data_IF_612619177598
#
_entry.id   IF_612619177598
#
_cell.length_a   1.000
_cell.length_b   1.000
_cell.length_c   1.000
_cell.angle_alpha   90.00
_cell.angle_beta   90.00
_cell.angle_gamma   90.00
#
_symmetry.space_group_name_H-M   'P 1'
#
loop_
_entity.id
_entity.type
_entity.pdbx_description
1 polymer ?
#
# COMPACT_ATOMS: atom_id res chain seq x y z
N UNK A 1 28.98 -9.35 80.14
CA UNK A 1 29.21 -10.43 79.40
C UNK A 1 27.90 -10.87 78.34
N UNK A 2 28.09 -10.75 77.02
CA UNK A 2 26.75 -10.99 76.16
C UNK A 2 25.13 -10.10 76.28
N UNK A 3 25.63 -9.37 75.30
CA UNK A 3 24.49 -8.62 74.20
C UNK A 3 24.39 -9.79 72.82
N UNK A 4 23.24 -10.44 72.85
CA UNK A 4 23.27 -11.07 71.49
C UNK A 4 22.65 -10.40 70.92
N UNK A 5 22.99 -10.17 69.68
CA UNK A 5 22.20 -8.80 68.56
C UNK A 5 22.18 -10.13 67.62
N UNK A 6 20.37 -10.37 67.33
CA UNK A 6 20.29 -11.42 66.97
C UNK A 6 19.86 -10.63 65.00
N UNK A 7 20.42 -11.10 63.98
CA UNK A 7 20.49 -10.48 62.48
C UNK A 7 19.47 -11.43 62.08
N UNK A 8 18.39 -10.79 61.71
CA UNK A 8 17.37 -11.12 60.91
C UNK A 8 18.43 -11.01 59.27
N UNK A 9 18.16 -11.85 58.47
CA UNK A 9 18.57 -12.01 57.00
C UNK A 9 17.03 -12.03 56.41
N UNK A 10 16.87 -11.29 55.66
CA UNK A 10 15.35 -10.88 54.91
C UNK A 10 15.74 -11.77 53.51
N UNK A 11 15.64 -13.03 53.30
CA UNK A 11 15.86 -13.17 51.85
C UNK A 11 14.56 -12.86 51.14
N UNK A 12 14.67 -11.69 50.27
CA UNK A 12 13.64 -11.11 49.28
C UNK A 12 13.66 -12.30 48.19
N UNK A 13 12.74 -13.13 48.04
CA UNK A 13 12.25 -13.60 46.35
C UNK A 13 12.49 -12.97 45.36
N UNK A 14 13.25 -12.50 45.00
CA UNK A 14 12.53 -11.64 43.31
C UNK A 14 11.75 -12.47 42.81
N UNK A 15 10.82 -12.97 42.26
CA UNK A 15 9.94 -13.65 41.89
C UNK A 15 10.08 -13.06 40.26
N UNK A 16 11.03 -13.35 38.92
CA UNK A 16 11.27 -12.91 38.00
C UNK A 16 9.77 -13.56 37.04
N UNK A 17 8.42 -12.94 37.20
CA UNK A 17 7.61 -12.78 36.33
C UNK A 17 8.19 -12.36 34.95
N UNK A 18 8.21 -13.93 34.23
CA UNK A 18 8.67 -13.34 32.87
C UNK A 18 7.11 -12.97 31.87
N UNK A 19 6.94 -11.62 31.56
CA UNK A 19 5.75 -11.24 31.04
C UNK A 19 5.44 -11.98 30.03
N UNK A 20 4.97 -13.15 29.66
CA UNK A 20 4.54 -14.01 28.10
C UNK A 20 4.61 -12.19 27.30
N UNK A 21 5.60 -12.01 26.24
CA UNK A 21 5.58 -11.17 25.08
C UNK A 21 4.48 -11.94 24.42
N UNK A 22 3.09 -11.42 24.56
CA UNK A 22 2.04 -11.68 23.45
C UNK A 22 2.51 -10.83 21.72
N UNK A 23 3.06 -11.74 21.44
CA UNK A 23 3.68 -11.33 19.85
C UNK A 23 2.17 -11.48 19.36
N UNK A 24 1.38 -10.20 19.50
CA UNK A 24 0.40 -9.77 18.58
C UNK A 24 0.93 -9.09 17.30
N UNK A 25 1.49 -10.27 16.39
CA UNK A 25 1.30 -9.78 15.05
C UNK A 25 -0.04 -8.67 14.36
N UNK A 26 0.46 -7.52 14.57
CA UNK A 26 -0.07 -6.43 13.94
C UNK A 26 -0.65 -6.53 12.80
N UNK A 27 -1.62 -6.97 12.61
CA UNK A 27 -2.57 -7.09 11.22
C UNK A 27 -2.02 -6.20 10.36
N UNK A 28 -1.36 -6.55 9.20
CA UNK A 28 -0.97 -5.67 8.05
C UNK A 28 -2.08 -5.54 7.01
N UNK A 29 -2.04 -4.28 6.93
CA UNK A 29 -3.30 -3.25 5.98
C UNK A 29 -2.67 -2.52 5.10
N UNK A 30 -3.50 -1.93 4.03
CA UNK A 30 -3.15 -0.86 3.50
C UNK A 30 -3.65 0.33 4.37
N UNK A 31 -2.81 1.40 3.89
CA UNK A 31 -2.92 2.88 4.81
C UNK A 31 -3.54 3.71 3.86
N UNK A 32 -4.17 3.67 2.59
CA UNK A 32 -4.99 4.65 1.74
C UNK A 32 -6.24 4.03 2.06
N UNK A 33 -6.79 4.75 3.22
CA UNK A 33 -8.37 5.36 3.75
C UNK A 33 -9.41 6.47 3.39
N UNK A 34 -9.35 6.75 2.38
CA UNK A 34 -10.25 8.11 2.04
C UNK A 34 -11.80 8.12 3.15
N UNK A 35 -11.70 9.09 3.54
CA UNK A 35 -13.41 9.36 4.17
C UNK A 35 -14.22 9.01 3.00
N UNK A 36 -15.63 8.73 3.10
CA UNK A 36 -16.66 8.69 2.44
C UNK A 36 -16.76 10.31 1.68
N UNK A 37 -16.87 11.29 2.22
CA UNK A 37 -16.85 12.89 2.42
C UNK A 37 -15.44 13.31 0.84
N UNK A 38 -14.34 12.27 1.04
CA UNK A 38 -13.21 12.62 0.39
C UNK A 38 -13.14 11.79 -1.11
N UNK A 39 -14.59 11.14 -0.83
CA UNK A 39 -14.65 10.05 -2.50
C UNK A 39 -15.50 10.70 -3.10
N UNK A 40 -16.75 11.40 -1.78
CA UNK A 40 -17.43 12.14 -3.45
C UNK A 40 -17.97 13.28 -3.40
N UNK A 41 -16.39 13.99 -2.78
CA UNK A 41 -15.78 14.83 -3.47
C UNK A 41 -15.38 14.99 -4.73
N UNK A 42 -14.19 13.53 -4.70
CA UNK A 42 -13.39 13.29 -5.88
C UNK A 42 -14.18 12.72 -6.68
N UNK A 43 -15.53 11.70 -6.82
CA UNK A 43 -16.48 11.39 -7.72
C UNK A 43 -16.89 12.59 -8.77
N UNK A 44 -17.41 13.91 -7.65
CA UNK A 44 -18.04 14.83 -7.86
C UNK A 44 -17.13 15.57 -8.84
N UNK A 45 -15.88 15.70 -8.30
CA UNK A 45 -14.97 16.73 -9.33
C UNK A 45 -14.56 15.70 -10.77
N UNK A 46 -14.35 14.28 -10.71
CA UNK A 46 -14.23 13.44 -11.73
C UNK A 46 -15.58 13.28 -12.67
N UNK A 47 -16.59 13.19 -12.56
CA UNK A 47 -17.63 13.76 -13.14
C UNK A 47 -17.28 14.98 -13.98
N UNK A 48 -17.63 16.00 -13.66
CA UNK A 48 -16.94 17.06 -14.29
C UNK A 48 -15.97 17.41 -15.39
N UNK A 49 -15.04 17.04 -14.85
CA UNK A 49 -13.89 17.16 -15.55
C UNK A 49 -13.32 16.20 -16.42
N UNK A 50 -14.39 14.79 -16.33
CA UNK A 50 -13.30 13.42 -17.30
C UNK A 50 -13.29 14.09 -18.32
N UNK A 51 -12.14 13.55 -18.92
CA UNK A 51 -11.68 13.93 -20.26
C UNK A 51 -11.99 12.09 -21.23
N UNK A 52 -12.35 12.45 -22.32
CA UNK A 52 -12.62 10.79 -23.23
C UNK A 52 -11.25 10.09 -23.26
N UNK A 53 -10.95 9.11 -22.49
CA UNK A 53 -9.19 8.70 -23.07
C UNK A 53 -9.05 8.97 -24.14
N UNK A 54 -7.74 9.22 -24.60
CA UNK A 54 -7.76 9.13 -26.31
C UNK A 54 -7.62 8.02 -26.56
N UNK A 55 -8.11 7.45 -27.84
CA UNK A 55 -8.26 6.16 -28.43
C UNK A 55 -6.83 5.75 -28.94
N UNK A 56 -5.86 5.86 -27.97
CA UNK A 56 -4.38 5.16 -28.78
C UNK A 56 -4.70 3.84 -28.57
N UNK A 57 -4.38 3.27 -29.49
CA UNK A 57 -3.91 1.71 -29.89
C UNK A 57 -2.54 1.32 -29.08
N UNK A 58 -1.89 2.18 -28.72
CA UNK A 58 -0.48 1.81 -28.09
C UNK A 58 -0.58 2.01 -26.61
N UNK A 59 0.50 0.88 -26.34
CA UNK A 59 -0.14 0.89 -24.31
C UNK A 59 0.69 2.26 -23.98
N UNK A 60 -0.03 2.38 -22.74
CA UNK A 60 0.52 3.41 -22.10
C UNK A 60 1.96 3.23 -20.90
N UNK A 61 2.53 3.64 -21.25
CA UNK A 61 3.88 3.89 -20.65
C UNK A 61 4.12 4.63 -19.60
N UNK A 62 4.53 4.05 -18.40
CA UNK A 62 4.74 4.76 -16.87
C UNK A 62 6.23 4.72 -16.98
N UNK A 63 6.66 5.99 -16.28
CA UNK A 63 7.86 5.86 -15.79
C UNK A 63 7.93 5.76 -14.33
N UNK A 64 8.82 4.64 -13.99
CA UNK A 64 8.83 4.65 -12.40
C UNK A 64 9.87 4.64 -12.00
N UNK A 65 9.87 6.08 -11.16
CA UNK A 65 11.32 6.09 -9.93
C UNK A 65 11.16 5.25 -8.62
N UNK A 66 11.85 4.73 -8.69
CA UNK A 66 11.92 3.81 -7.07
C UNK A 66 13.10 4.33 -5.84
N UNK A 67 12.38 4.68 -5.10
CA UNK A 67 13.22 5.45 -4.08
C UNK A 67 13.59 4.35 -2.93
N UNK A 68 14.65 4.09 -2.84
CA UNK A 68 15.11 3.05 -1.50
C UNK A 68 15.42 3.94 -0.58
N UNK A 69 14.42 4.07 0.44
CA UNK A 69 14.84 4.82 2.34
C UNK A 69 15.29 3.61 3.53
N UNK A 70 15.97 3.83 3.79
CA UNK A 70 17.05 2.69 4.71
C UNK A 70 17.11 3.37 5.99
N UNK A 71 17.58 2.62 7.02
CA UNK A 71 18.43 2.79 8.36
C UNK A 71 19.88 2.62 8.10
N UNK A 72 20.23 1.65 7.12
CA UNK A 72 21.70 1.22 7.15
C UNK A 72 21.77 0.49 5.75
N UNK A 73 22.57 -0.39 5.75
CA UNK A 73 23.15 -0.81 4.79
C UNK A 73 22.72 -2.24 3.94
N UNK A 74 22.13 -2.51 5.04
CA UNK A 74 21.86 -4.17 5.43
C UNK A 74 20.35 -4.01 4.70
N UNK A 75 20.06 -5.48 4.22
CA UNK A 75 18.14 -5.42 4.06
C UNK A 75 17.91 -5.97 4.88
N UNK A 76 18.11 -6.01 6.31
CA UNK A 76 17.73 -5.91 7.29
C UNK A 76 17.02 -4.27 7.54
N UNK A 77 17.91 -3.57 7.21
CA UNK A 77 17.83 -2.13 7.26
C UNK A 77 17.21 -1.73 6.46
N UNK A 78 16.24 -2.11 5.34
CA UNK A 78 15.84 -1.64 4.24
C UNK A 78 16.50 -1.49 2.94
N UNK A 79 17.93 -2.14 2.65
CA UNK A 79 18.90 -1.79 1.48
C UNK A 79 18.57 -3.01 0.78
N UNK A 80 17.02 -2.88 -0.10
CA UNK A 80 17.09 -3.84 -0.68
C UNK A 80 17.82 -3.95 -2.15
N UNK A 81 18.00 -5.06 -2.50
CA UNK A 81 18.84 -5.07 -3.70
C UNK A 81 18.24 -4.86 -5.20
N UNK A 82 18.94 -4.36 -6.20
CA UNK A 82 18.24 -4.08 -7.48
C UNK A 82 17.59 -5.45 -7.83
N UNK A 83 17.56 -5.69 -8.00
CA UNK A 83 17.27 -7.58 -8.17
C UNK A 83 15.78 -7.36 -7.37
N UNK A 84 15.34 -7.12 -6.50
CA UNK A 84 14.14 -6.95 -5.69
C UNK A 84 12.97 -5.93 -6.43
N UNK A 85 13.82 -4.99 -6.62
CA UNK A 85 13.29 -3.73 -7.37
C UNK A 85 13.04 -4.18 -9.26
N UNK A 86 13.96 -5.11 -10.00
CA UNK A 86 13.67 -5.45 -10.85
C UNK A 86 12.34 -6.74 -10.78
N UNK A 87 12.70 -7.25 -10.28
CA UNK A 87 11.61 -8.15 -9.73
C UNK A 87 10.15 -7.70 -9.34
N UNK A 88 9.86 -6.43 -8.81
CA UNK A 88 8.93 -5.84 -8.26
C UNK A 88 8.37 -5.01 -9.85
N UNK A 89 9.44 -4.57 -10.35
CA UNK A 89 8.82 -4.14 -12.05
C UNK A 89 8.04 -4.90 -12.97
N UNK A 90 9.05 -6.66 -12.82
CA UNK A 90 8.24 -7.16 -13.45
C UNK A 90 7.12 -7.96 -13.40
N UNK A 91 6.99 -7.93 -11.96
CA UNK A 91 5.35 -8.47 -11.07
C UNK A 91 4.57 -7.39 -11.58
N UNK A 92 5.14 -6.06 -11.47
CA UNK A 92 3.87 -4.88 -12.19
C UNK A 92 3.47 -5.29 -13.46
N UNK A 93 4.26 -5.32 -14.05
CA UNK A 93 4.05 -6.06 -15.31
C UNK A 93 3.00 -7.08 -15.96
N UNK A 94 3.54 -8.30 -15.22
CA UNK A 94 2.57 -9.08 -15.17
C UNK A 94 1.46 -9.19 -14.72
N UNK A 95 1.09 -8.37 -13.43
CA UNK A 95 -0.36 -8.13 -12.69
C UNK A 95 -1.36 -7.21 -13.74
N UNK A 96 -0.89 -5.98 -14.61
CA UNK A 96 -1.32 -5.38 -15.71
C UNK A 96 -1.40 -5.67 -16.86
N UNK A 97 -0.93 -7.03 -17.40
CA UNK A 97 -0.59 -7.38 -18.50
C UNK A 97 -2.08 -7.22 -19.24
N UNK A 98 -3.50 -7.45 -18.85
CA UNK A 98 -4.59 -7.14 -19.59
C UNK A 98 -5.21 -5.84 -19.16
N UNK A 99 -4.17 -4.77 -18.91
CA UNK A 99 -4.52 -3.24 -18.76
C UNK A 99 -4.48 -2.52 -19.78
N UNK A 100 -3.06 -2.65 -20.50
CA UNK A 100 -2.50 -2.14 -21.79
C UNK A 100 -1.45 -0.71 -20.95
N UNK A 101 -1.32 -0.81 -19.81
CA UNK A 101 -0.36 0.10 -18.88
C UNK A 101 1.20 -1.04 -18.94
N UNK A 102 2.30 -0.70 -19.43
CA UNK A 102 3.40 -1.16 -19.03
C UNK A 102 4.80 -0.11 -18.16
N UNK A 103 5.43 -0.85 -17.15
CA UNK A 103 5.89 0.57 -16.10
C UNK A 103 7.21 0.09 -16.31
N UNK A 104 8.21 1.32 -16.68
CA UNK A 104 9.34 1.01 -17.08
C UNK A 104 10.14 1.90 -15.54
N UNK A 105 11.39 1.14 -15.24
CA UNK A 105 12.12 1.54 -14.26
C UNK A 105 13.37 2.88 -14.98
N UNK A 106 12.63 4.14 -14.46
CA UNK A 106 13.23 5.16 -15.09
C UNK A 106 14.35 5.85 -14.22
N UNK A 107 14.73 5.36 -12.91
CA UNK A 107 15.44 5.29 -12.32
C UNK A 107 15.17 5.07 -10.86
N UNK A 108 16.57 4.75 -9.67
CA UNK A 108 17.15 4.42 -8.40
C UNK A 108 17.58 5.29 -7.71
N UNK A 109 16.64 5.48 -6.65
CA UNK A 109 17.84 6.62 -5.38
C UNK A 109 17.73 5.65 -4.06
N UNK A 110 18.75 5.77 -3.26
CA UNK A 110 19.10 5.36 -2.28
C UNK A 110 19.39 6.66 -0.91
N UNK A 111 18.48 6.01 0.05
CA UNK A 111 18.62 7.44 0.95
C UNK A 111 18.50 6.59 2.15
N UNK A 112 19.57 6.91 2.94
CA UNK A 112 19.79 6.31 4.69
C UNK A 112 19.44 7.23 5.48
N UNK A 113 17.97 6.96 5.96
CA UNK A 113 17.24 8.27 6.48
C UNK A 113 16.47 7.37 7.53
N UNK A 114 17.08 6.95 9.22
CA UNK A 114 16.31 6.34 9.97
C UNK A 114 14.90 6.25 10.30
N UNK A 115 14.90 7.56 10.60
CA UNK A 115 13.68 8.25 10.74
C UNK A 115 12.32 8.22 9.67
N UNK A 116 12.92 8.31 7.95
CA UNK A 116 12.09 8.24 7.25
C UNK A 116 11.68 7.06 7.32
N UNK A 117 12.68 6.28 7.29
CA UNK A 117 12.30 4.87 7.34
C UNK A 117 11.13 3.85 8.77
N UNK A 118 11.23 4.08 9.60
CA UNK A 118 10.78 3.96 10.87
C UNK A 118 9.29 4.23 11.02
N UNK A 119 9.36 5.65 10.42
CA UNK A 119 7.71 6.45 10.98
C UNK A 119 7.43 7.51 9.84
N UNK A 120 7.88 7.19 8.82
CA UNK A 120 6.82 7.70 7.84
C UNK A 120 5.82 7.02 7.21
N UNK A 121 4.84 7.58 7.61
CA UNK A 121 3.25 7.45 7.56
C UNK A 121 2.18 8.61 6.38
N UNK A 122 0.98 7.81 6.63
CA UNK A 122 0.17 9.17 5.93
C UNK A 122 -0.18 10.54 7.22
N UNK A 123 0.30 11.72 5.73
CA UNK A 123 -0.23 13.35 7.14
C UNK A 123 1.20 13.03 8.00
N UNK A 124 2.23 12.48 7.67
CA UNK A 124 3.56 12.36 8.52
C UNK A 124 4.44 13.51 7.92
N UNK A 125 4.72 14.63 9.00
CA UNK A 125 5.95 15.49 8.45
C UNK A 125 6.88 14.34 7.73
N UNK A 126 7.14 13.26 8.43
CA UNK A 126 8.94 12.50 7.76
C UNK A 126 8.26 11.81 6.50
N UNK A 127 6.76 11.70 6.02
CA UNK A 127 6.28 11.45 4.30
C UNK A 127 6.58 13.09 3.77
N UNK A 128 6.23 14.02 4.18
CA UNK A 128 5.91 15.51 3.34
C UNK A 128 7.54 15.53 3.07
N UNK A 129 8.83 15.70 4.34
CA UNK A 129 9.81 15.62 3.67
C UNK A 129 10.47 14.83 2.98
N UNK A 130 10.15 13.53 2.93
CA UNK A 130 10.87 12.25 1.95
C UNK A 130 10.38 12.54 0.95
N UNK A 131 8.89 12.73 0.45
CA UNK A 131 8.35 12.86 -0.44
C UNK A 131 8.82 14.32 -1.29
N UNK A 132 8.58 15.24 -0.18
CA UNK A 132 9.05 16.43 -1.57
C UNK A 132 10.80 16.62 -2.13
N UNK A 133 11.58 15.63 -1.36
CA UNK A 133 13.02 15.87 -1.13
C UNK A 133 13.03 14.80 -2.27
N UNK A 134 12.45 13.87 -2.55
CA UNK A 134 13.20 12.58 -3.65
C UNK A 134 11.85 12.69 -5.28
N UNK A 135 10.90 12.91 -5.03
CA UNK A 135 10.19 13.18 -6.15
C UNK A 135 10.37 13.13 -6.96
N UNK A 136 10.36 12.51 -8.21
CA UNK A 136 10.76 12.99 -9.60
C UNK A 136 9.89 12.83 -10.60
N UNK A 137 10.05 13.15 -11.80
CA UNK A 137 8.86 13.66 -13.14
C UNK A 137 7.91 14.23 -12.49
N UNK A 138 6.32 14.67 -13.66
CA UNK A 138 5.53 14.85 -13.41
C UNK A 138 4.01 14.21 -13.14
N UNK A 139 2.56 14.58 -13.49
CA UNK A 139 2.11 13.84 -13.07
C UNK A 139 1.87 12.14 -13.52
N UNK A 140 2.21 12.33 -14.60
CA UNK A 140 2.59 10.60 -15.16
C UNK A 140 3.62 9.90 -14.87
N UNK A 141 4.41 10.52 -13.91
CA UNK A 141 5.67 9.42 -13.46
C UNK A 141 4.76 9.24 -11.92
N UNK A 142 4.98 7.89 -12.01
CA UNK A 142 5.16 6.86 -10.73
C UNK A 142 6.44 7.28 -9.76
N UNK A 143 6.20 7.51 -8.47
CA UNK A 143 6.99 7.12 -7.15
C UNK A 143 6.77 6.15 -6.69
N UNK A 144 7.41 5.17 -6.40
CA UNK A 144 7.52 4.27 -5.72
C UNK A 144 8.92 4.57 -4.49
N UNK A 145 8.05 3.93 -3.06
CA UNK A 145 9.30 4.66 -1.84
C UNK A 145 9.38 3.31 -0.63
N UNK A 146 10.24 2.59 -0.81
CA UNK A 146 9.82 1.19 0.56
C UNK A 146 10.72 2.13 1.60
N UNK A 147 9.88 1.59 2.69
CA UNK A 147 10.08 2.25 3.78
C UNK A 147 9.74 1.05 5.21
N UNK A 148 10.22 0.88 5.77
CA UNK A 148 9.94 -0.45 7.29
C UNK A 148 8.94 -0.47 8.37
N UNK A 149 7.71 0.77 8.09
CA UNK A 149 6.84 1.01 8.92
C UNK A 149 7.17 0.50 10.39
N UNK A 150 7.90 0.92 10.74
CA UNK A 150 8.24 -0.03 12.00
C UNK A 150 7.86 0.49 13.44
N UNK A 151 7.54 1.84 13.21
CA UNK A 151 7.09 3.25 14.56
C UNK A 151 5.68 3.99 14.09
N UNK A 152 5.22 5.06 15.26
CA UNK A 152 3.92 6.02 14.80
C UNK A 152 2.86 5.10 14.06
N UNK A 153 2.10 6.46 13.07
CA UNK A 153 1.11 5.77 12.74
C UNK A 153 0.99 4.76 11.44
N UNK A 154 2.18 4.59 10.96
CA UNK A 154 2.65 4.11 9.59
C UNK A 154 2.56 2.29 10.22
N UNK A 155 2.68 2.36 11.50
CA UNK A 155 3.37 0.80 12.32
C UNK A 155 2.11 -0.13 12.08
N UNK A 156 2.99 -1.06 11.12
CA UNK A 156 1.87 -2.77 10.21
C UNK A 156 1.68 -2.31 9.02
N UNK A 157 2.01 -1.60 8.02
CA UNK A 157 1.33 -1.07 7.54
C UNK A 157 1.90 -2.43 5.90
N UNK A 158 1.56 -2.13 5.07
CA UNK A 158 2.13 -2.66 3.86
C UNK A 158 2.45 -1.60 2.73
N UNK A 159 1.48 -0.64 2.59
CA UNK A 159 1.70 0.31 1.81
C UNK A 159 0.70 1.51 1.91
N UNK A 160 0.56 2.32 1.67
CA UNK A 160 -0.37 3.66 1.09
C UNK A 160 0.12 4.47 -0.35
N UNK A 161 -1.09 4.53 -0.53
CA UNK A 161 -1.22 5.45 -2.21
C UNK A 161 -1.71 7.04 -1.80
N UNK A 162 -1.59 8.00 -2.71
CA UNK A 162 -1.98 9.21 -3.30
C UNK A 162 -3.13 8.60 -4.10
N UNK A 163 -4.59 8.99 -4.32
CA UNK A 163 -5.15 9.44 -5.62
C UNK A 163 -4.83 10.28 -6.73
N UNK A 164 -5.29 9.96 -8.00
CA UNK A 164 -5.11 10.77 -8.79
C UNK A 164 -5.73 12.46 -8.87
N UNK A 165 -6.81 12.47 -8.02
CA UNK A 165 -7.78 13.77 -7.41
C UNK A 165 -6.71 14.20 -6.71
N UNK A 166 -5.86 13.98 -5.48
CA UNK A 166 -5.08 14.43 -5.06
C UNK A 166 -3.92 15.35 -5.53
N UNK A 167 -3.57 15.12 -6.94
CA UNK A 167 -2.25 15.49 -7.35
C UNK A 167 -2.59 17.19 -7.25
N UNK A 168 -3.17 17.91 -8.15
CA UNK A 168 -3.49 19.09 -8.32
C UNK A 168 -3.15 20.16 -6.80
N UNK A 169 -3.84 19.69 -5.50
CA UNK A 169 -3.92 19.90 -4.74
C UNK A 169 -2.39 20.09 -3.81
N UNK A 170 -1.56 18.74 -4.13
CA UNK A 170 -0.31 18.38 -3.44
C UNK A 170 0.71 17.59 -4.51
N UNK A 171 1.51 18.36 -5.42
CA UNK A 171 1.98 17.22 -6.33
C UNK A 171 3.01 17.03 -5.60
N UNK A 172 3.67 17.42 -5.11
CA UNK A 172 4.82 16.89 -4.37
C UNK A 172 4.60 15.63 -3.20
N UNK A 173 3.24 15.44 -2.86
CA UNK A 173 2.87 14.46 -2.04
C UNK A 173 2.57 12.62 -2.66
N UNK A 174 2.64 13.10 -4.59
CA UNK A 174 2.04 12.22 -5.45
C UNK A 174 3.19 11.02 -5.17
N UNK A 175 1.81 9.61 -4.82
CA UNK A 175 3.33 8.50 -5.43
C UNK A 175 2.75 7.26 -4.05
N UNK A 176 3.36 6.42 -4.27
CA UNK A 176 2.92 4.94 -3.89
C UNK A 176 4.54 4.86 -2.59
N UNK A 177 4.13 4.52 -1.16
CA UNK A 177 4.65 3.73 -0.24
C UNK A 177 4.73 2.46 0.08
N UNK A 178 5.77 1.84 0.00
CA UNK A 178 5.32 0.14 0.46
C UNK A 178 6.55 -0.26 1.74
N UNK A 179 5.86 -1.04 2.21
CA UNK A 179 6.92 -1.70 2.92
C UNK A 179 7.97 -2.66 2.21
N UNK A 180 9.10 -2.48 2.85
CA UNK A 180 10.26 -2.54 2.02
C UNK A 180 10.48 -4.37 1.73
N UNK A 181 9.86 -4.87 2.55
CA UNK A 181 10.00 -6.33 3.27
C UNK A 181 8.66 -7.28 2.24
N UNK A 182 7.98 -6.35 1.76
CA UNK A 182 6.74 -6.97 0.62
C UNK A 182 7.05 -7.31 -0.63
N UNK A 183 7.81 -6.76 -0.92
CA UNK A 183 8.63 -6.87 -2.81
C UNK A 183 8.72 -8.29 -2.60
N UNK A 184 8.77 -8.39 -3.42
CA UNK A 184 9.33 -9.98 -4.61
C UNK A 184 10.27 -10.35 -4.08
N UNK A 185 10.36 -11.35 -3.21
CA UNK A 185 11.66 -12.35 -2.50
C UNK A 185 11.92 -11.43 -1.14
N UNK A 186 11.16 -10.53 -0.62
CA UNK A 186 11.03 -10.14 0.52
C UNK A 186 10.23 -11.23 1.81
N UNK A 187 10.70 -10.64 3.17
CA UNK A 187 10.82 -11.80 4.19
C UNK A 187 8.87 -11.38 4.93
N UNK A 188 8.58 -11.01 4.42
CA UNK A 188 7.00 -10.32 4.39
C UNK A 188 5.83 -11.47 4.21
N UNK A 189 5.75 -12.98 4.86
CA UNK A 189 5.17 -13.92 4.57
C UNK A 189 3.89 -13.44 4.45
N UNK A 190 3.09 -14.55 2.83
CA UNK A 190 1.97 -13.57 2.25
C UNK A 190 2.08 -12.57 1.46
N UNK A 191 2.95 -11.69 1.36
CA UNK A 191 2.83 -10.08 1.03
C UNK A 191 4.00 -9.87 0.54
N UNK A 192 4.70 -10.83 0.24
CA UNK A 192 5.86 -10.84 -0.85
C UNK A 192 5.71 -11.55 -2.18
N UNK A 193 5.28 -11.29 -2.97
CA UNK A 193 5.46 -11.18 -4.43
C UNK A 193 4.61 -10.39 -5.02
N UNK A 194 4.86 -9.20 -4.31
CA UNK A 194 4.89 -7.68 -5.06
C UNK A 194 2.79 -7.54 -5.11
N UNK A 195 1.97 -8.24 -4.85
CA UNK A 195 0.69 -7.63 -4.86
C UNK A 195 0.42 -6.26 -4.09
N UNK A 196 1.40 -6.47 -2.79
CA UNK A 196 0.99 -5.07 -2.06
C UNK A 196 1.54 -3.46 -2.97
N UNK A 197 2.11 -3.64 -3.73
CA UNK A 197 2.67 -2.53 -4.87
C UNK A 197 1.81 -2.33 -6.09
N UNK A 198 1.23 -3.59 -6.19
CA UNK A 198 -0.16 -3.86 -7.57
C UNK A 198 -1.18 -2.90 -6.73
N UNK A 199 -2.06 -3.28 -5.45
CA UNK A 199 -2.52 -2.75 -4.33
C UNK A 199 -2.60 -1.38 -4.59
N UNK A 200 -1.22 -0.67 -4.05
CA UNK A 200 -1.01 1.03 -3.97
C UNK A 200 -1.31 1.30 -5.08
N UNK A 201 -0.17 1.12 -6.61
CA UNK A 201 -0.57 1.42 -7.83
C UNK A 201 -1.71 1.45 -8.37
N UNK A 202 -2.97 0.70 -7.78
CA UNK A 202 -4.33 0.44 -8.18
C UNK A 202 -4.64 1.95 -7.43
N UNK A 203 -4.40 2.37 -6.15
CA UNK A 203 -5.44 3.70 -5.82
C UNK A 203 -4.61 4.75 -6.44
N UNK A 204 -3.27 4.72 -6.73
CA UNK A 204 -2.14 5.56 -7.53
C UNK A 204 -3.69 6.03 -8.64
N UNK A 205 -3.81 5.03 -9.79
CA UNK A 205 -4.71 4.79 -10.88
C UNK A 205 -5.62 4.85 -10.93
N UNK A 206 -6.75 5.30 -9.25
CA UNK A 206 -7.88 5.65 -8.97
C UNK A 206 -8.90 4.60 -8.92
N UNK A 207 -8.54 3.71 -8.14
CA UNK A 207 -9.41 2.73 -7.75
C UNK A 207 -9.36 2.38 -6.08
N UNK A 208 -10.80 2.16 -5.85
CA UNK A 208 -11.16 2.22 -4.47
C UNK A 208 -10.86 0.81 -4.16
N UNK A 209 -10.98 0.46 -2.73
CA UNK A 209 -10.93 -0.81 -2.00
C UNK A 209 -12.38 -1.44 -2.82
N UNK A 210 -12.12 -2.79 -3.15
CA UNK A 210 -14.02 -3.37 -3.61
C UNK A 210 -14.61 -3.41 -2.18
N UNK A 211 -14.15 -3.31 -1.02
CA UNK A 211 -15.20 -3.19 0.03
C UNK A 211 -15.40 -1.78 0.33
N UNK A 212 -15.61 -0.79 0.17
CA UNK A 212 -15.60 0.45 0.18
C UNK A 212 -17.07 0.28 -0.24
N UNK A 213 -17.96 1.03 0.61
CA UNK A 213 -19.23 1.46 0.86
C UNK A 213 -20.36 0.70 1.39
N UNK A 214 -19.64 -0.59 1.53
CA UNK A 214 -19.91 -1.71 2.07
C UNK A 214 -21.08 -2.54 1.33
N UNK A 215 -22.30 -3.22 1.60
CA UNK A 215 -23.45 -3.87 1.27
C UNK A 215 -24.37 -2.68 0.28
N UNK A 216 -24.59 -1.85 0.97
CA UNK A 216 -25.54 -0.27 0.72
C UNK A 216 -25.01 0.52 0.29
N UNK A 217 -23.71 0.93 0.42
CA UNK A 217 -23.46 2.13 -0.20
C UNK A 217 -23.01 2.23 -1.82
N UNK A 218 -22.04 3.28 -1.94
CA UNK A 218 -22.00 3.30 -3.56
C UNK A 218 -20.67 2.90 -4.26
N UNK A 219 -20.22 1.23 -3.43
CA UNK A 219 -19.59 0.51 -3.50
C UNK A 219 -18.07 1.14 -3.86
N UNK A 220 -17.22 0.67 -4.85
CA UNK A 220 -16.30 1.34 -5.01
C UNK A 220 -16.70 1.87 -6.74
N UNK A 221 -17.46 2.34 -6.79
CA UNK A 221 -17.00 2.47 -8.73
C UNK A 221 -17.30 1.89 -9.72
N UNK A 222 -17.42 0.36 -9.33
CA UNK A 222 -17.37 -0.10 -10.54
C UNK A 222 -18.25 -1.40 -10.40
N UNK A 223 -18.97 -0.92 -11.40
CA UNK A 223 -20.07 -2.29 -11.47
C UNK A 223 -19.95 -3.28 -11.92
N UNK A 224 -18.74 -4.29 -11.73
CA UNK A 224 -18.73 -5.40 -12.51
C UNK A 224 -17.77 -5.98 -11.10
N UNK A 225 -17.66 -5.55 -10.16
CA UNK A 225 -17.18 -5.64 -8.37
C UNK A 225 -18.16 -5.85 -7.96
N UNK A 226 -18.26 -7.35 -7.57
CA UNK A 226 -19.56 -7.48 -6.57
C UNK A 226 -19.27 -6.77 -5.02
N UNK A 227 -20.20 -6.06 -4.68
CA UNK A 227 -20.06 -5.55 -3.36
C UNK A 227 -19.73 -6.59 -2.25
N UNK A 228 -19.02 -6.31 -0.95
CA UNK A 228 -18.48 -7.49 -0.04
C UNK A 228 -18.84 -6.13 0.88
N UNK A 229 -19.01 -6.78 2.21
CA UNK A 229 -19.30 -5.57 3.74
C UNK A 229 -17.88 -5.43 4.38
N UNK A 230 -16.93 -6.26 4.04
CA UNK A 230 -15.90 -5.77 4.91
C UNK A 230 -14.48 -6.13 3.74
N UNK A 231 -13.23 -6.58 3.89
CA UNK A 231 -12.22 -6.79 3.21
C UNK A 231 -12.04 -8.55 3.69
N UNK A 232 -11.97 -9.05 2.65
CA UNK A 232 -11.20 -10.62 2.96
C UNK A 232 -9.99 -10.23 3.96
N UNK A 233 -9.35 -11.34 4.36
CA UNK A 233 -8.30 -12.05 4.70
C UNK A 233 -7.93 -13.52 4.74
N UNK A 234 -6.60 -13.75 4.60
CA UNK A 234 -6.02 -15.01 3.92
C UNK A 234 -6.25 -15.58 2.69
N UNK A 235 -6.71 -16.33 2.05
CA UNK A 235 -7.39 -17.63 0.93
C UNK A 235 -8.51 -18.15 1.67
N UNK A 236 -9.58 -17.01 1.61
CA UNK A 236 -10.89 -17.52 1.82
C UNK A 236 -11.81 -18.68 0.26
N UNK A 237 -12.42 -19.02 0.82
CA UNK A 237 -13.22 -19.07 -0.16
C UNK A 237 -14.81 -19.05 -0.30
N UNK A 238 -15.51 -18.76 -1.48
CA UNK A 238 -17.05 -18.56 -1.11
C UNK A 238 -17.62 -17.59 -0.07
N UNK A 239 -16.27 -16.69 0.20
CA UNK A 239 -17.06 -15.69 0.85
C UNK A 239 -18.27 -14.60 0.19
N UNK A 240 -19.12 -14.82 0.75
CA UNK A 240 -20.59 -14.01 0.16
C UNK A 240 -21.06 -12.98 1.70
N UNK A 241 -20.79 -11.72 1.48
CA UNK A 241 -20.94 -11.25 2.55
C UNK A 241 -22.24 -10.38 2.27
N UNK A 242 -22.40 -9.71 1.18
CA UNK A 242 -23.84 -8.84 0.56
C UNK A 242 -24.64 -9.83 -0.23
N UNK A 243 -25.67 -10.24 0.45
CA UNK A 243 -26.80 -11.13 -0.10
C UNK A 243 -27.24 -10.47 -1.42
N UNK A 244 -27.31 -11.20 -2.32
CA UNK A 244 -27.61 -11.16 -3.82
C UNK A 244 -27.13 -9.90 -5.02
N UNK A 245 -25.28 -9.95 -4.28
CA UNK A 245 -24.46 -8.87 -5.21
C UNK A 245 -23.93 -10.01 -5.99
N UNK A 246 -23.60 -11.38 -5.45
CA UNK A 246 -22.03 -12.28 -5.96
C UNK A 246 -21.46 -12.66 -5.17
N UNK A 247 -20.99 -13.78 -5.28
CA UNK A 247 -19.20 -14.16 -4.06
C UNK A 247 -18.57 -12.50 -3.95
N UNK A 248 -18.20 -12.30 -2.43
CA UNK A 248 -17.14 -11.49 -2.73
C UNK A 248 -15.53 -11.73 -3.89
N UNK A 249 -15.14 -10.24 -4.15
CA UNK A 249 -14.25 -9.95 -5.12
C UNK A 249 -12.70 -10.62 -4.60
N UNK A 250 -12.71 -11.76 -3.42
CA UNK A 250 -11.99 -12.04 -2.86
C UNK A 250 -10.01 -12.12 -3.61
N UNK A 251 -10.28 -12.75 -4.84
CA UNK A 251 -8.92 -12.67 -6.12
C UNK A 251 -8.65 -11.16 -6.28
N UNK A 252 -9.59 -9.94 -6.20
CA UNK A 252 -9.52 -9.04 -6.99
C UNK A 252 -8.19 -8.12 -5.72
N UNK A 253 -7.23 -7.44 -6.80
CA UNK A 253 -6.03 -6.94 -6.46
C UNK A 253 -6.14 -5.89 -5.76
N UNK A 254 -7.56 -5.26 -5.07
CA UNK A 254 -8.07 -3.92 -4.65
C UNK A 254 -9.09 -4.66 -2.93
N UNK A 255 -8.41 -5.96 -2.84
CA UNK A 255 -9.28 -6.56 -1.62
C UNK A 255 -7.75 -6.88 -0.33
N UNK A 256 -7.53 -7.74 0.53
CA UNK A 256 -7.00 -7.65 1.41
C UNK A 256 -6.69 -8.98 1.93
N UNK A 257 -6.86 -10.21 0.51
CA UNK A 257 -6.44 -11.40 0.66
C UNK A 257 -4.80 -11.17 0.40
N UNK A 258 -4.46 -12.54 0.67
CA UNK A 258 -2.53 -13.10 0.44
C UNK A 258 -2.54 -12.94 -0.92
N UNK A 259 -1.62 -12.22 -1.05
CA UNK A 259 -0.53 -12.37 -1.98
C UNK A 259 -0.66 -13.35 -3.53
N UNK A 260 -1.01 -14.89 -2.71
CA UNK A 260 -1.27 -16.07 -3.65
C UNK A 260 -3.01 -15.72 -3.84
N UNK A 261 -3.31 -14.77 -3.66
CA UNK A 261 -4.95 -15.77 -3.89
C UNK A 261 -5.38 -14.54 -5.15
N UNK A 262 -4.80 -13.24 -4.44
CA UNK A 262 -5.32 -12.12 -5.63
C UNK A 262 -4.42 -12.29 -6.92
N UNK A 263 -5.52 -12.44 -7.39
CA UNK A 263 -5.13 -12.34 -9.01
C UNK A 263 -5.60 -11.96 -10.48
N UNK A 264 -6.49 -10.61 -10.21
CA UNK A 264 -7.37 -9.79 -11.13
C UNK A 264 -7.86 -8.70 -10.55
N UNK A 265 -7.62 -7.58 -11.97
CA UNK A 265 -8.48 -6.63 -11.97
C UNK A 265 -9.45 -7.15 -12.88
N UNK A 266 -10.94 -6.34 -12.44
CA UNK A 266 -12.18 -6.38 -13.34
C UNK A 266 -11.88 -5.79 -14.99
N UNK A 267 -12.60 -5.44 -16.09
CA UNK A 267 -13.05 -5.06 -17.20
C UNK A 267 -13.11 -3.44 -16.54
N UNK A 268 -14.10 -3.57 -15.69
CA UNK A 268 -14.56 -2.27 -15.47
C UNK A 268 -13.84 -1.25 -14.18
N UNK A 269 -12.86 -1.78 -13.76
CA UNK A 269 -11.53 -1.70 -12.60
C UNK A 269 -10.55 -1.04 -13.91
N UNK A 270 -10.67 -1.90 -15.11
CA UNK A 270 -9.50 -1.15 -15.95
C UNK A 270 -9.94 -0.21 -16.96
N UNK A 271 -11.06 0.15 -17.13
CA UNK A 271 -11.99 1.32 -17.41
C UNK A 271 -12.17 2.40 -16.87
N UNK A 272 -12.51 2.23 -15.51
CA UNK A 272 -12.48 3.46 -14.40
C UNK A 272 -10.83 3.83 -14.38
N UNK A 273 -9.98 3.31 -14.33
CA UNK A 273 -8.33 3.94 -13.91
C UNK A 273 -8.01 4.36 -15.32
N UNK A 274 -7.59 3.88 -16.58
CA UNK A 274 -7.96 4.73 -17.73
C UNK A 274 -8.79 6.31 -17.77
N UNK A 275 -9.73 5.85 -17.11
CA UNK A 275 -10.10 7.28 -17.72
C UNK A 275 -9.67 8.44 -16.59
N UNK A 276 -9.50 7.86 -15.27
CA UNK A 276 -8.78 8.47 -14.36
C UNK A 276 -7.58 8.79 -14.78
N UNK A 277 -6.40 8.46 -14.87
CA UNK A 277 -5.39 8.57 -15.38
C UNK A 277 -5.34 9.50 -16.54
N UNK A 278 -6.21 9.75 -17.81
CA UNK A 278 -6.33 10.60 -18.99
C UNK A 278 -7.20 11.79 -18.19
N UNK A 279 -7.53 11.87 -17.49
CA UNK A 279 -7.89 12.82 -16.40
C UNK A 279 -7.43 13.80 -15.75
N UNK A 280 -6.08 13.06 -14.67
CA UNK A 280 -5.82 13.78 -13.59
C UNK A 280 -4.21 13.53 -14.24
N UNK A 281 -3.47 12.57 -15.07
CA UNK A 281 -2.33 12.05 -15.18
C UNK A 281 -1.90 12.54 -16.72
N UNK A 282 -2.51 12.64 -17.30
CA UNK A 282 -2.25 13.26 -19.18
C UNK A 282 -1.59 11.96 -19.86
N UNK A 283 -1.85 10.80 -19.02
CA UNK A 283 -2.12 9.34 -19.64
C UNK A 283 -2.58 8.67 -20.36
#
# INVERSE_FOLDING_TARGET
MLFTAIYALALGASTVFAVPHLNATIPRQCGTSPSAQKIAAAEAHFAMNQVSAKASAAATTVSVYWHVIQAGTTLAQGNIPDSQITASISAMNTHYSSSGLTFVLAGTTRTTNANWFNSAAPDTSYQTAMKTSLRQGAAAALNVYTVGFKSGSGAGLLGYATFPSDYASNPKDDGVVILYSSVPGGSTTNYNEGKSLTHETGHWLGLYHTFQGGCSGSGDYVSDTPPEASAASGCPTGRDTCSGGGVDPIHNYMDYSYDSCMTEFTAGQVTRFKSQIATYRGL
#
